data_IF_028228490512
#
_entry.id   IF_028228490512
#
_cell.length_a   1.000
_cell.length_b   1.000
_cell.length_c   1.000
_cell.angle_alpha   90.00
_cell.angle_beta   90.00
_cell.angle_gamma   90.00
#
_symmetry.space_group_name_H-M   'P 1'
#
loop_
_entity.id
_entity.type
_entity.pdbx_description
1 polymer ?
#
# COMPACT_ATOMS: atom_id res chain seq x y z
N UNK A 1 4.25 18.96 22.82
CA UNK A 1 3.24 17.59 22.31
C UNK A 1 2.61 17.72 21.53
N UNK A 2 1.80 18.34 21.57
CA UNK A 2 -0.22 18.81 20.49
C UNK A 2 0.89 19.07 18.76
N UNK A 3 1.86 19.67 18.94
CA UNK A 3 2.52 19.85 17.65
C UNK A 3 3.11 18.41 16.98
N UNK A 4 3.89 17.47 17.38
CA UNK A 4 4.72 16.19 16.97
C UNK A 4 3.66 15.22 16.71
N UNK A 5 2.26 15.19 17.45
CA UNK A 5 1.52 14.57 17.41
C UNK A 5 0.33 14.58 15.98
N UNK A 6 0.29 16.08 15.55
CA UNK A 6 -0.56 16.43 14.05
C UNK A 6 0.55 16.51 13.54
N UNK A 7 2.09 16.84 13.58
CA UNK A 7 2.90 15.83 12.38
C UNK A 7 2.56 14.82 12.01
N UNK A 8 2.70 14.00 13.50
CA UNK A 8 2.39 12.12 13.19
C UNK A 8 1.37 11.96 12.36
N UNK A 9 0.10 12.43 12.15
CA UNK A 9 -1.57 11.94 12.16
C UNK A 9 -1.12 12.59 10.86
N UNK A 10 -0.69 13.58 10.49
CA UNK A 10 -0.38 14.26 9.19
C UNK A 10 0.87 13.38 8.01
N UNK A 11 1.74 13.05 8.63
CA UNK A 11 2.85 12.04 8.07
C UNK A 11 1.53 10.99 7.49
N UNK A 12 0.98 10.35 8.52
CA UNK A 12 0.82 9.00 8.39
C UNK A 12 -0.49 9.01 7.10
N UNK A 13 -1.34 9.85 7.45
CA UNK A 13 -2.41 10.47 5.96
C UNK A 13 -1.92 10.21 5.10
N UNK A 14 -0.66 11.01 4.43
CA UNK A 14 0.63 11.39 3.67
C UNK A 14 1.03 9.89 3.02
N UNK A 15 1.61 8.74 4.08
CA UNK A 15 2.03 7.45 3.83
C UNK A 15 0.78 6.65 3.57
N UNK A 16 -0.69 7.07 3.47
CA UNK A 16 -1.86 5.96 2.90
C UNK A 16 -1.89 6.72 1.96
N UNK A 17 -2.05 7.80 1.90
CA UNK A 17 -2.02 8.38 0.51
C UNK A 17 -1.12 7.87 -0.80
N UNK A 18 0.38 7.83 -0.28
CA UNK A 18 1.25 7.58 -1.12
C UNK A 18 1.29 6.12 -1.46
N UNK A 19 0.62 5.30 -0.34
CA UNK A 19 0.44 3.25 -0.65
C UNK A 19 -0.72 3.26 -1.65
N UNK A 20 -2.03 4.05 -1.56
CA UNK A 20 -2.89 3.84 -2.42
C UNK A 20 -2.77 4.73 -3.88
N UNK A 21 -2.11 5.91 -3.53
CA UNK A 21 -1.33 6.74 -5.02
C UNK A 21 -0.76 5.33 -6.08
N UNK A 22 0.15 4.10 -5.25
CA UNK A 22 1.12 3.70 -5.66
C UNK A 22 0.33 2.42 -6.74
N UNK A 23 -1.13 1.83 -6.39
CA UNK A 23 -1.84 0.86 -6.90
C UNK A 23 -2.20 1.96 -8.20
N UNK A 24 -2.74 2.96 -7.59
CA UNK A 24 -3.80 3.74 -8.60
C UNK A 24 -2.93 4.24 -9.98
N UNK A 25 -1.06 4.54 -9.71
CA UNK A 25 -0.30 4.90 -10.41
C UNK A 25 -0.07 3.59 -11.40
N UNK A 26 0.05 2.57 -10.56
CA UNK A 26 0.75 1.30 -11.72
C UNK A 26 -0.61 1.15 -12.20
N UNK A 27 -1.94 0.63 -11.61
CA UNK A 27 -2.62 0.53 -12.53
C UNK A 27 -3.48 1.07 -13.92
N UNK A 28 -3.31 2.66 -13.89
CA UNK A 28 -2.92 3.47 -14.94
C UNK A 28 -2.35 3.45 -15.84
N UNK A 29 -1.06 3.00 -15.57
CA UNK A 29 -0.08 3.49 -16.68
C UNK A 29 0.52 1.82 -16.54
N UNK A 30 1.10 1.15 -16.36
CA UNK A 30 1.45 -0.48 -16.15
C UNK A 30 0.30 -0.99 -16.66
N UNK A 31 -0.74 -1.26 -16.23
CA UNK A 31 -2.01 -1.99 -16.45
C UNK A 31 -3.01 -1.85 -17.47
N UNK A 32 -2.97 -0.21 -17.70
CA UNK A 32 -3.46 0.25 -18.45
C UNK A 32 -5.32 0.37 -18.07
N UNK A 33 -5.21 0.14 -17.40
CA UNK A 33 -6.68 0.40 -16.24
C UNK A 33 -7.39 1.75 -16.98
N UNK A 34 -8.24 2.30 -17.32
CA UNK A 34 -8.58 3.71 -17.45
C UNK A 34 -8.93 4.02 -16.62
N UNK A 35 -9.29 5.72 -16.63
CA UNK A 35 -9.23 6.30 -14.97
C UNK A 35 -11.12 6.37 -14.99
N UNK A 36 -11.91 5.87 -15.99
CA UNK A 36 -12.96 5.68 -15.30
C UNK A 36 -13.25 4.38 -15.05
N UNK A 37 -11.93 3.69 -15.07
CA UNK A 37 -12.19 2.15 -14.44
C UNK A 37 -11.74 1.93 -13.44
N UNK A 38 -11.18 2.98 -12.51
CA UNK A 38 -10.10 2.90 -11.14
C UNK A 38 -9.91 4.17 -10.67
N UNK A 39 -10.75 4.25 -9.53
CA UNK A 39 -10.29 5.47 -8.60
C UNK A 39 -10.06 5.32 -7.17
N UNK A 40 -9.87 6.39 -6.02
CA UNK A 40 -9.21 6.40 -4.77
C UNK A 40 -10.62 6.06 -3.85
N UNK A 41 -11.03 5.51 -3.09
CA UNK A 41 -11.90 5.79 -2.31
C UNK A 41 -11.50 6.35 -0.83
N UNK A 42 -11.70 7.53 -0.84
CA UNK A 42 -11.11 7.98 0.41
C UNK A 42 -12.08 8.01 1.90
N UNK A 43 -13.08 8.50 1.40
CA UNK A 43 -14.34 8.58 2.41
C UNK A 43 -14.63 7.32 3.17
N UNK A 44 -14.27 6.28 2.88
CA UNK A 44 -14.13 5.13 3.92
C UNK A 44 -13.37 4.33 4.27
N UNK A 45 -12.77 3.99 5.83
CA UNK A 45 -11.76 3.44 6.08
C UNK A 45 -11.66 1.83 6.28
N UNK A 46 -11.20 1.32 5.88
CA UNK A 46 -10.13 1.57 5.51
C UNK A 46 -9.94 1.74 4.18
N UNK A 47 -9.20 2.74 3.58
CA UNK A 47 -9.00 3.88 2.39
C UNK A 47 -8.49 2.49 1.23
N UNK A 48 -9.21 3.06 0.43
CA UNK A 48 -8.75 1.65 -1.16
C UNK A 48 -9.21 1.66 -2.24
N UNK A 49 -7.88 1.72 -3.49
CA UNK A 49 -8.19 1.88 -4.73
C UNK A 49 -9.15 0.80 -5.59
N UNK A 50 -10.47 0.80 -5.62
CA UNK A 50 -11.37 0.68 -6.48
C UNK A 50 -11.48 0.22 -7.83
N UNK A 51 -11.99 -0.88 -8.61
CA UNK A 51 -11.69 -1.22 -9.31
C UNK A 51 -13.80 -1.38 -9.89
N UNK A 52 -13.91 -0.75 -11.59
CA UNK A 52 -15.00 -0.73 -12.11
C UNK A 52 -15.49 -2.47 -12.69
N UNK A 53 -16.71 -2.77 -12.27
CA UNK A 53 -17.19 -3.89 -12.53
C UNK A 53 -18.63 -3.97 -12.78
N UNK A 54 -18.37 -4.12 -14.25
CA UNK A 54 -19.79 -3.50 -14.77
C UNK A 54 -20.33 -1.95 -14.61
N UNK A 55 -21.43 -1.40 -13.98
CA UNK A 55 -21.86 -0.59 -13.02
C UNK A 55 -21.76 -0.50 -11.96
N UNK A 56 -20.82 -1.33 -11.30
CA UNK A 56 -20.43 -1.58 -9.82
C UNK A 56 -18.97 -1.19 -9.77
N UNK A 57 -18.68 -0.69 -8.15
CA UNK A 57 -17.11 -0.30 -8.12
C UNK A 57 -16.77 -1.43 -6.92
N UNK A 58 -16.33 -2.52 -7.02
CA UNK A 58 -15.33 -3.52 -6.73
C UNK A 58 -14.59 -2.92 -5.56
N UNK A 59 -14.56 -3.11 -3.96
CA UNK A 59 -13.84 -2.72 -3.30
C UNK A 59 -12.86 -4.19 -2.88
N UNK A 60 -11.02 -4.30 -2.85
CA UNK A 60 -10.38 -5.24 -2.39
C UNK A 60 -10.96 -6.54 -1.65
N UNK A 61 -11.98 -6.29 -0.81
CA UNK A 61 -12.54 -7.38 0.31
C UNK A 61 -13.96 -7.87 -0.51
N UNK A 62 -14.43 -7.64 -1.49
CA UNK A 62 -14.86 -8.41 -2.60
C UNK A 62 -14.19 -9.14 -3.57
N UNK A 63 -13.37 -9.69 -3.01
CA UNK A 63 -12.17 -10.69 -3.73
C UNK A 63 -12.56 -11.40 -5.14
N UNK A 64 -13.84 -11.75 -5.02
CA UNK A 64 -13.97 -12.76 -6.47
C UNK A 64 -14.52 -11.23 -7.44
N UNK A 65 -15.13 -9.78 -7.36
CA UNK A 65 -15.72 -8.63 -7.99
C UNK A 65 -14.61 -8.11 -8.51
N UNK A 66 -13.51 -8.05 -7.05
CA UNK A 66 -12.12 -7.34 -7.96
C UNK A 66 -11.48 -7.98 -8.38
N UNK A 67 -10.87 -9.44 -8.45
CA UNK A 67 -10.17 -10.15 -9.46
C UNK A 67 -11.03 -10.15 -10.64
N UNK A 68 -12.29 -10.33 -10.72
CA UNK A 68 -13.28 -10.30 -12.25
C UNK A 68 -12.66 -8.72 -12.85
N UNK A 69 -12.87 -7.63 -12.27
CA UNK A 69 -12.42 -6.35 -12.95
C UNK A 69 -11.06 -6.35 -13.49
N UNK A 70 -10.01 -7.08 -12.27
CA UNK A 70 -8.54 -6.82 -12.73
C UNK A 70 -8.84 -7.88 -14.19
N UNK A 71 -9.17 -8.38 -13.92
CA UNK A 71 -9.00 -9.29 -15.46
C UNK A 71 -9.55 -9.16 -16.33
N UNK A 72 -10.26 -8.12 -16.60
CA UNK A 72 -10.83 -7.32 -17.45
C UNK A 72 -9.98 -6.79 -18.23
N UNK A 73 -9.01 -5.96 -17.48
CA UNK A 73 -7.93 -5.63 -17.86
C UNK A 73 -6.78 -5.71 -18.04
N UNK A 74 -6.32 -7.16 -17.31
CA UNK A 74 -4.96 -7.77 -17.52
C UNK A 74 -5.47 -9.10 -17.20
N UNK A 75 -5.83 -10.13 -18.27
CA UNK A 75 -6.50 -11.17 -18.80
C UNK A 75 -5.52 -12.23 -18.34
N UNK A 76 -4.12 -12.00 -18.72
CA UNK A 76 -2.74 -13.32 -18.31
C UNK A 76 -2.48 -12.51 -16.94
N UNK A 77 -2.72 -11.97 -16.53
CA UNK A 77 -1.99 -10.86 -14.88
C UNK A 77 -0.70 -10.61 -15.12
N UNK A 78 -0.20 -10.54 -16.66
CA UNK A 78 0.85 -10.02 -16.73
C UNK A 78 1.78 -9.00 -15.92
N UNK A 79 0.99 -7.94 -15.25
CA UNK A 79 1.03 -7.22 -14.12
C UNK A 79 0.44 -7.44 -13.09
N UNK A 80 -0.02 -8.20 -12.79
CA UNK A 80 -0.44 -8.54 -11.07
C UNK A 80 0.46 -8.23 -10.10
N UNK A 81 1.46 -8.72 -10.59
CA UNK A 81 3.04 -8.62 -9.22
C UNK A 81 3.11 -7.21 -8.94
N UNK A 82 3.70 -6.43 -9.99
CA UNK A 82 3.52 -4.93 -10.12
C UNK A 82 2.36 -4.19 -9.35
N UNK A 83 0.85 -4.36 -9.57
CA UNK A 83 0.35 -4.07 -9.38
C UNK A 83 -0.38 -3.89 -7.39
N UNK A 84 -0.27 -5.48 -7.20
CA UNK A 84 -0.06 -5.99 -6.13
C UNK A 84 1.06 -5.04 -5.12
N UNK A 85 2.23 -5.50 -5.48
CA UNK A 85 3.44 -4.68 -4.86
C UNK A 85 3.53 -3.29 -4.52
N UNK A 86 2.63 -2.42 -5.44
CA UNK A 86 3.19 -0.97 -5.90
C UNK A 86 2.90 -0.16 -4.40
N UNK A 87 1.42 -0.90 -3.93
CA UNK A 87 1.46 0.09 -2.40
C UNK A 87 2.76 -0.18 -1.50
N UNK A 88 3.19 -1.08 -1.08
CA UNK A 88 4.36 -1.05 -0.47
C UNK A 88 5.58 -0.19 -0.90
N UNK A 89 6.02 -0.52 -2.09
CA UNK A 89 7.13 0.02 -3.09
C UNK A 89 6.96 1.27 -3.13
N UNK A 90 5.72 1.81 -3.01
CA UNK A 90 5.51 3.95 -3.35
C UNK A 90 5.91 4.33 -2.12
N UNK A 91 5.00 3.45 -0.96
CA UNK A 91 5.27 3.77 0.40
C UNK A 91 6.45 3.91 0.98
N UNK A 92 7.37 2.47 0.71
CA UNK A 92 9.06 2.72 0.56
C UNK A 92 10.12 3.81 0.23
N UNK A 93 9.65 4.13 -1.17
CA UNK A 93 10.12 5.41 -1.41
C UNK A 93 9.52 6.76 -0.94
N UNK A 94 8.26 6.89 -0.58
CA UNK A 94 7.42 7.89 0.33
C UNK A 94 8.25 8.42 1.58
N UNK A 95 8.57 7.13 2.01
CA UNK A 95 8.79 6.99 3.62
C UNK A 95 10.36 7.68 3.46
N UNK A 96 11.44 6.98 3.01
CA UNK A 96 12.93 7.31 2.89
C UNK A 96 12.95 8.90 1.62
N UNK A 97 11.78 9.23 1.32
CA UNK A 97 12.12 10.31 0.67
C UNK A 97 11.33 11.94 1.55
N UNK A 98 10.52 11.46 2.66
CA UNK A 98 9.83 12.05 3.71
C UNK A 98 11.06 12.21 4.76
N UNK A 99 11.53 10.89 5.25
CA UNK A 99 13.03 10.89 6.06
C UNK A 99 13.90 12.01 5.94
N UNK A 100 14.34 12.01 4.70
CA UNK A 100 15.10 12.61 3.67
C UNK A 100 15.33 13.85 4.13
N UNK A 101 13.33 14.36 3.71
CA UNK A 101 13.41 16.15 4.09
C UNK A 101 13.54 16.63 5.59
N UNK A 102 12.89 14.96 6.53
CA UNK A 102 13.18 15.51 7.59
C UNK A 102 14.75 15.88 8.49
N UNK A 103 15.65 14.77 8.08
CA UNK A 103 16.93 15.28 8.42
C UNK A 103 17.40 16.48 7.43
N UNK A 104 17.07 16.63 6.51
CA UNK A 104 17.64 17.97 5.79
C UNK A 104 17.38 19.13 6.07
N UNK A 105 16.07 19.23 6.82
CA UNK A 105 15.58 20.42 7.15
C UNK A 105 15.61 20.38 9.32
N UNK A 106 16.60 19.48 8.99
CA UNK A 106 16.74 19.34 10.89
C UNK A 106 15.36 19.17 11.97
N UNK A 107 14.83 18.73 11.00
CA UNK A 107 13.11 18.63 11.81
C UNK A 107 12.62 16.89 11.82
N UNK A 108 13.52 16.39 12.96
CA UNK A 108 14.06 14.92 13.16
C UNK A 108 12.33 14.16 13.62
N UNK A 109 11.37 15.02 13.89
CA UNK A 109 10.09 14.51 14.20
C UNK A 109 9.06 14.21 13.02
N UNK A 110 9.66 14.56 11.46
CA UNK A 110 9.12 14.29 10.80
C UNK A 110 9.53 12.83 10.20
N UNK A 111 11.03 12.76 10.14
CA UNK A 111 11.74 11.77 9.30
C UNK A 111 11.34 10.24 10.62
N UNK A 112 11.18 10.70 12.12
CA UNK A 112 10.69 9.70 12.86
C UNK A 112 9.06 9.27 12.69
N UNK A 113 8.58 9.91 12.55
CA UNK A 113 7.26 10.13 11.98
C UNK A 113 6.95 9.08 11.09
N UNK A 114 7.37 9.41 9.62
CA UNK A 114 7.46 8.70 8.56
C UNK A 114 7.78 7.07 8.84
N UNK A 115 9.00 6.56 9.32
CA UNK A 115 9.44 5.66 10.00
C UNK A 115 8.33 4.90 10.54
N UNK A 116 7.86 5.26 11.51
CA UNK A 116 7.09 4.67 13.20
C UNK A 116 5.83 4.45 12.41
N UNK A 117 5.17 5.73 11.46
CA UNK A 117 3.82 5.50 11.15
C UNK A 117 3.87 3.90 10.14
N UNK A 118 5.07 4.30 9.08
CA UNK A 118 5.34 3.21 8.05
C UNK A 118 4.85 1.78 8.98
N UNK A 119 5.91 1.80 9.77
CA UNK A 119 6.21 0.32 10.37
C UNK A 119 4.63 -0.28 11.04
N UNK A 120 3.80 0.86 11.61
CA UNK A 120 2.59 0.59 12.69
C UNK A 120 1.85 0.30 11.39
N UNK A 121 1.54 1.11 10.26
CA UNK A 121 0.62 0.73 9.26
C UNK A 121 0.75 -0.49 8.64
N UNK A 122 1.81 -0.98 7.63
CA UNK A 122 2.04 -2.48 7.73
C UNK A 122 1.89 -3.65 8.27
N UNK A 123 2.37 -3.11 9.45
CA UNK A 123 2.55 -4.48 10.66
C UNK A 123 0.79 -4.43 11.21
N UNK A 124 0.18 -3.70 10.75
CA UNK A 124 -1.31 -3.56 10.74
C UNK A 124 -1.57 -4.30 10.02
N UNK A 125 -1.57 -3.97 8.86
CA UNK A 125 -2.43 -4.51 7.54
C UNK A 125 -1.64 -6.07 7.54
N UNK A 126 -0.40 -6.01 7.69
CA UNK A 126 -0.35 -7.56 7.64
C UNK A 126 -0.68 -8.45 8.55
N UNK A 127 -0.39 -7.82 9.58
CA UNK A 127 -1.73 -8.99 10.60
C UNK A 127 -2.72 -9.30 10.36
N UNK A 128 -3.60 -8.24 10.11
CA UNK A 128 -5.16 -7.78 9.70
C UNK A 128 -5.47 -8.58 8.42
N UNK A 129 -4.51 -8.65 7.31
CA UNK A 129 -4.26 -9.94 5.98
C UNK A 129 -4.18 -10.82 6.27
N UNK A 130 -3.28 -11.30 7.34
CA UNK A 130 -3.52 -12.58 7.85
C UNK A 130 -4.52 -13.37 8.70
N UNK A 131 -4.80 -12.77 9.23
CA UNK A 131 -6.36 -13.02 10.17
C UNK A 131 -7.77 -12.96 9.43
N UNK A 132 -7.51 -12.43 8.36
CA UNK A 132 -8.73 -12.32 7.83
C UNK A 132 -8.82 -13.06 6.88
N UNK A 133 -7.41 -13.52 5.71
CA UNK A 133 -7.15 -14.34 4.74
C UNK A 133 -7.41 -15.68 5.47
N UNK A 134 -7.05 -15.86 6.67
CA UNK A 134 -7.68 -17.67 7.20
C UNK A 134 -9.13 -17.26 7.65
N UNK A 135 -9.84 -15.87 8.14
CA UNK A 135 -10.78 -16.30 8.14
C UNK A 135 -12.38 -16.74 6.97
N UNK A 136 -11.41 -15.73 6.21
CA UNK A 136 -12.36 -16.09 5.07
C UNK A 136 -12.35 -16.90 3.57
N UNK A 137 -10.73 -17.04 3.89
CA UNK A 137 -10.60 -18.47 2.59
C UNK A 137 -9.70 -17.92 1.45
N UNK A 138 -9.76 -16.74 0.91
CA UNK A 138 -9.49 -15.93 -0.03
C UNK A 138 -8.42 -14.70 0.65
N UNK A 139 -7.93 -14.19 -0.31
CA UNK A 139 -6.84 -12.69 0.04
C UNK A 139 -7.62 -11.60 0.03
N UNK A 140 -7.61 -10.97 1.55
CA UNK A 140 -8.12 -9.86 1.76
C UNK A 140 -6.82 -8.10 1.47
N UNK A 141 -5.85 -8.49 0.94
CA UNK A 141 -4.75 -7.39 1.00
C UNK A 141 -3.72 -7.75 0.41
N UNK A 142 -2.85 -7.01 0.18
CA UNK A 142 -1.83 -6.82 -1.07
C UNK A 142 -0.72 -8.47 -0.84
N UNK A 143 -0.49 -8.30 0.65
CA UNK A 143 0.64 -9.70 0.77
C UNK A 143 0.22 -10.88 0.91
N UNK A 144 -1.00 -11.04 1.26
CA UNK A 144 -1.77 -12.92 1.27
C UNK A 144 -1.95 -12.72 -0.48
N UNK A 145 -2.44 -11.53 -1.08
CA UNK A 145 -2.48 -11.74 -2.65
C UNK A 145 -1.54 -12.05 -3.67
N UNK A 146 -0.45 -11.34 -3.11
CA UNK A 146 1.13 -11.74 -3.70
C UNK A 146 1.36 -12.92 -3.11
N UNK A 147 1.49 -13.43 -2.16
CA UNK A 147 1.44 -15.16 -1.60
C UNK A 147 0.85 -15.98 -2.28
N UNK A 148 -0.72 -15.80 -2.62
CA UNK A 148 -1.33 -16.65 -3.12
C UNK A 148 -0.98 -16.78 -4.51
N UNK A 149 -0.23 -15.28 -5.35
CA UNK A 149 0.31 -15.45 -6.31
C UNK A 149 1.51 -15.95 -6.65
N UNK A 150 2.90 -15.45 -5.85
CA UNK A 150 4.08 -15.75 -5.76
C UNK A 150 4.60 -15.78 -4.30
N UNK A 151 4.89 -16.65 -3.10
CA UNK A 151 5.23 -16.00 -2.55
C UNK A 151 6.65 -16.18 -2.21
N UNK A 152 8.16 -16.12 -3.57
CA UNK A 152 8.75 -15.76 -3.56
C UNK A 152 8.53 -14.44 -3.50
N UNK A 153 7.57 -13.67 -4.65
CA UNK A 153 7.39 -12.08 -4.91
C UNK A 153 7.16 -11.30 -3.54
N UNK A 154 6.67 -12.01 -2.60
CA UNK A 154 5.78 -11.23 -1.63
C UNK A 154 6.86 -11.61 -0.38
N UNK A 155 7.58 -12.28 -0.60
CA UNK A 155 9.35 -11.96 0.78
C UNK A 155 9.88 -11.47 -0.31
N UNK A 156 10.31 -11.27 -1.21
CA UNK A 156 10.99 -9.93 -1.91
C UNK A 156 10.48 -8.88 -2.26
N UNK A 157 9.27 -8.59 -1.95
CA UNK A 157 8.42 -7.42 -1.58
C UNK A 157 8.13 -6.82 0.17
N UNK A 158 8.59 -7.58 1.03
CA UNK A 158 8.55 -7.60 2.34
C UNK A 158 9.49 -7.09 2.40
N UNK A 159 11.03 -8.06 1.47
CA UNK A 159 12.62 -7.57 2.20
C UNK A 159 12.81 -6.17 1.77
N UNK A 160 12.25 -5.56 0.74
CA UNK A 160 12.64 -4.14 -0.79
C UNK A 160 11.58 -3.28 0.49
N UNK A 161 10.43 -3.45 1.26
CA UNK A 161 9.79 -3.00 2.52
C UNK A 161 10.93 -2.80 3.72
N UNK A 162 10.95 -3.86 4.33
CA UNK A 162 11.44 -4.25 5.35
C UNK A 162 13.05 -3.62 5.93
N UNK A 163 13.80 -4.01 4.70
CA UNK A 163 15.17 -3.63 5.05
C UNK A 163 15.44 -1.62 4.98
N UNK A 164 14.71 -1.27 4.41
CA UNK A 164 15.19 0.34 4.23
C UNK A 164 14.41 0.95 5.04
N UNK A 165 12.96 0.22 5.92
CA UNK A 165 12.50 0.98 7.17
C UNK A 165 13.72 0.24 8.42
N UNK A 166 13.92 -1.00 8.22
CA UNK A 166 14.75 -1.33 9.38
C UNK A 166 16.02 -0.27 9.49
N UNK A 167 16.83 0.26 8.51
CA UNK A 167 18.31 0.68 8.13
C UNK A 167 17.63 3.02 8.41
N UNK A 168 16.35 2.52 7.90
CA UNK A 168 15.85 4.23 8.56
C UNK A 168 15.69 4.07 10.14
N UNK A 169 14.94 3.44 10.38
CA UNK A 169 14.55 2.86 12.53
C UNK A 169 15.98 3.34 12.94
N UNK A 170 16.44 2.41 12.90
CA UNK A 170 17.94 2.24 13.58
C UNK A 170 18.79 3.72 13.68
N UNK A 171 18.96 4.06 12.10
CA UNK A 171 18.80 5.61 11.55
C UNK A 171 18.43 6.76 12.80
N UNK A 172 17.67 7.18 12.54
CA UNK A 172 16.42 7.74 13.32
C UNK A 172 15.95 7.75 14.55
N UNK A 173 15.51 6.60 14.90
CA UNK A 173 14.90 5.96 16.33
C UNK A 173 15.68 5.60 17.05
#
# INVERSE_FOLDING_TARGET
MLHGLLIFFFIGALIIGIHKLGHYLVGRWLVGIPSTNIKFVVANLPQYVALRNGDRWAKPTDFKDYLTAYHQQDADLSHVVAFLAAGELFQTVGVVAIAGVGVLSGVDIVGQSAVLVSLILTSYHLFSDLGLNFHMGHPTGDFSALWSHSPITAVAVFLLFAVPHGILYAALI
#
